data_IF_449399653599
#
_entry.id   IF_449399653599
#
_cell.length_a   1.000
_cell.length_b   1.000
_cell.length_c   1.000
_cell.angle_alpha   90.00
_cell.angle_beta   90.00
_cell.angle_gamma   90.00
#
_symmetry.space_group_name_H-M   'P 1'
#
loop_
_entity.id
_entity.type
_entity.pdbx_description
1 polymer ?
#
# COMPACT_ATOMS: atom_id res chain seq x y z
N UNK A 1 -20.58 -13.07 25.04
CA UNK A 1 -21.45 -12.24 24.20
C UNK A 1 -20.34 -10.88 23.38
N UNK A 2 -19.96 -11.25 22.22
CA UNK A 2 -19.08 -10.72 21.62
C UNK A 2 -19.52 -9.31 20.67
N UNK A 3 -19.76 -8.24 20.88
CA UNK A 3 -19.65 -6.30 20.63
C UNK A 3 -19.15 -6.97 19.39
N UNK A 4 -19.76 -6.73 18.47
CA UNK A 4 -18.87 -6.59 16.99
C UNK A 4 -18.51 -4.98 17.04
N UNK A 5 -17.66 -4.96 15.80
CA UNK A 5 -16.68 -3.47 15.90
C UNK A 5 -17.70 -2.34 15.59
N UNK A 6 -18.83 -2.93 14.85
CA UNK A 6 -19.92 -1.78 14.70
C UNK A 6 -20.51 -1.40 16.16
N UNK A 7 -20.89 -2.79 16.50
CA UNK A 7 -21.72 -2.34 18.03
C UNK A 7 -20.96 -1.56 18.64
N UNK A 8 -19.69 -1.89 19.03
CA UNK A 8 -18.75 -1.48 19.79
C UNK A 8 -18.65 0.19 19.43
N UNK A 9 -18.79 0.68 18.33
CA UNK A 9 -18.22 2.15 18.58
C UNK A 9 -19.61 2.60 18.03
N UNK A 10 -20.50 2.07 17.79
CA UNK A 10 -21.55 2.76 17.48
C UNK A 10 -22.29 3.36 19.29
N UNK A 11 -21.97 2.69 19.94
CA UNK A 11 -22.09 3.27 21.69
C UNK A 11 -20.75 3.89 21.85
N UNK A 12 -19.71 3.89 21.24
CA UNK A 12 -18.81 5.13 21.68
C UNK A 12 -18.80 6.33 20.58
N UNK A 13 -19.53 6.39 19.63
CA UNK A 13 -19.56 7.52 18.64
C UNK A 13 -20.46 7.92 19.37
N UNK A 14 -21.71 7.37 19.60
CA UNK A 14 -23.17 7.51 20.45
C UNK A 14 -22.92 8.06 21.37
N UNK A 15 -21.89 8.04 22.52
CA UNK A 15 -21.38 8.64 23.91
C UNK A 15 -20.38 10.26 23.38
N UNK A 16 -19.83 9.81 22.22
CA UNK A 16 -19.17 11.21 22.02
C UNK A 16 -19.84 12.27 21.33
N UNK A 17 -20.97 11.65 20.57
CA UNK A 17 -21.47 12.67 19.60
C UNK A 17 -22.66 13.58 20.69
N UNK A 18 -22.87 12.83 21.87
CA UNK A 18 -23.57 13.62 22.77
C UNK A 18 -22.67 15.00 23.62
N UNK A 19 -21.13 14.21 23.75
CA UNK A 19 -20.71 15.29 24.31
C UNK A 19 -20.15 16.95 23.02
N UNK A 20 -20.03 16.17 21.86
CA UNK A 20 -20.38 17.17 21.15
C UNK A 20 -21.55 18.18 20.72
N UNK A 21 -22.72 17.93 21.02
CA UNK A 21 -23.84 18.52 21.19
C UNK A 21 -24.13 19.40 22.76
N UNK A 22 -23.09 18.74 23.45
CA UNK A 22 -23.11 19.52 24.83
C UNK A 22 -21.95 20.66 24.67
N UNK A 23 -21.14 20.62 23.95
CA UNK A 23 -20.55 21.95 23.51
C UNK A 23 -18.82 21.50 24.21
N UNK A 24 -18.75 20.24 24.78
CA UNK A 24 -17.32 19.76 25.67
C UNK A 24 -16.44 19.12 24.83
N UNK A 25 -16.43 19.81 23.18
CA UNK A 25 -15.18 19.64 22.47
C UNK A 25 -15.58 19.90 21.35
N UNK A 26 -15.56 21.38 21.34
CA UNK A 26 -14.80 22.26 20.21
C UNK A 26 -13.88 21.78 19.28
N UNK A 27 -13.97 21.97 18.14
CA UNK A 27 -12.60 21.89 16.93
C UNK A 27 -12.14 20.53 16.46
N UNK A 28 -13.26 19.15 16.77
CA UNK A 28 -13.11 17.93 16.58
C UNK A 28 -13.98 18.06 15.34
N UNK A 29 -12.54 17.18 13.69
CA UNK A 29 -13.36 17.08 12.66
C UNK A 29 -14.56 15.87 12.54
N UNK A 30 -15.32 15.64 13.25
CA UNK A 30 -15.82 14.48 13.32
C UNK A 30 -17.05 13.87 11.81
N UNK A 31 -16.40 14.55 10.63
CA UNK A 31 -16.58 14.24 9.46
C UNK A 31 -15.57 13.40 9.02
N UNK A 32 -14.58 13.85 9.65
CA UNK A 32 -13.04 12.81 8.79
C UNK A 32 -13.54 11.49 9.13
N UNK A 33 -13.90 11.53 10.65
CA UNK A 33 -13.71 9.91 11.42
C UNK A 33 -15.21 9.55 10.72
N UNK A 34 -15.91 10.25 10.45
CA UNK A 34 -17.49 9.19 10.07
C UNK A 34 -16.87 8.88 8.42
N UNK A 35 -16.17 9.23 7.72
CA UNK A 35 -15.74 9.13 6.28
C UNK A 35 -14.73 8.32 6.59
N UNK A 36 -13.38 8.22 7.55
CA UNK A 36 -12.37 6.76 7.64
C UNK A 36 -13.35 5.59 8.36
N UNK A 37 -14.53 5.46 8.79
CA UNK A 37 -15.52 4.23 9.10
C UNK A 37 -15.86 4.19 8.21
N UNK A 38 -16.44 4.53 7.09
CA UNK A 38 -17.03 4.18 5.93
C UNK A 38 -15.93 3.30 4.47
N UNK A 39 -14.65 4.08 4.73
CA UNK A 39 -13.51 3.08 4.04
C UNK A 39 -13.47 1.95 3.91
N UNK A 40 -13.36 1.21 2.68
CA UNK A 40 -13.27 0.03 2.39
C UNK A 40 -11.13 -0.42 2.59
N UNK A 41 -11.13 -1.87 3.14
CA UNK A 41 -9.80 -2.17 2.86
C UNK A 41 -9.15 -2.65 1.38
N UNK A 42 -10.29 -2.98 0.92
CA UNK A 42 -10.48 -3.62 -0.58
C UNK A 42 -11.69 -3.17 -0.92
N UNK A 43 -11.21 -3.12 -2.41
CA UNK A 43 -12.28 -2.47 -3.49
C UNK A 43 -12.08 -3.21 -4.80
N UNK A 44 -13.12 -3.82 -5.11
CA UNK A 44 -12.96 -4.28 -6.63
C UNK A 44 -14.14 -3.46 -7.66
N UNK A 45 -13.22 -2.90 -8.25
CA UNK A 45 -14.43 -2.25 -9.55
C UNK A 45 -14.37 -3.08 -10.56
N UNK A 46 -15.58 -3.59 -11.03
CA UNK A 46 -15.97 -3.83 -11.82
C UNK A 46 -16.57 -3.16 -13.44
N UNK A 47 -16.23 -2.78 -14.31
CA UNK A 47 -15.81 -2.13 -15.58
C UNK A 47 -17.29 -3.27 -16.60
N UNK A 48 -17.07 -2.23 -17.88
CA UNK A 48 -17.85 -3.04 -18.84
C UNK A 48 -16.39 -3.10 -20.08
N UNK A 49 -16.53 -3.20 -21.19
CA UNK A 49 -15.54 -3.12 -22.08
C UNK A 49 -15.55 -1.23 -22.48
N UNK A 50 -16.50 -0.68 -22.48
CA UNK A 50 -16.13 0.61 -22.74
C UNK A 50 -15.65 1.90 -21.94
N UNK A 51 -15.46 0.92 -20.37
CA UNK A 51 -14.80 1.71 -19.16
C UNK A 51 -13.52 1.72 -19.49
N UNK A 52 -12.34 2.97 -19.28
CA UNK A 52 -11.65 3.06 -19.74
C UNK A 52 -10.44 2.46 -18.35
N UNK A 53 -9.20 2.20 -18.35
CA UNK A 53 -8.35 1.67 -17.43
C UNK A 53 -8.44 3.00 -16.31
N UNK A 54 -8.27 4.18 -16.49
CA UNK A 54 -8.74 5.23 -15.09
C UNK A 54 -10.00 5.45 -14.80
N UNK A 55 -11.17 5.07 -15.64
CA UNK A 55 -12.54 5.26 -14.57
C UNK A 55 -12.57 3.79 -13.68
N UNK A 56 -11.78 2.53 -14.31
CA UNK A 56 -11.52 1.18 -13.28
C UNK A 56 -11.13 2.40 -11.97
N UNK A 57 -9.64 2.56 -12.48
CA UNK A 57 -9.04 2.57 -11.38
C UNK A 57 -9.82 3.73 -10.40
N UNK A 58 -10.25 4.99 -11.13
CA UNK A 58 -11.17 6.02 -10.06
C UNK A 58 -12.00 4.79 -9.31
N UNK A 59 -12.90 4.39 -10.23
CA UNK A 59 -13.58 3.50 -9.05
C UNK A 59 -13.36 2.65 -8.09
N UNK A 60 -11.97 1.97 -8.66
CA UNK A 60 -11.56 1.12 -6.93
C UNK A 60 -10.81 2.00 -5.78
N UNK A 61 -10.52 3.38 -6.24
CA UNK A 61 -9.77 4.39 -5.11
C UNK A 61 -10.79 4.67 -4.17
N UNK A 62 -12.02 5.43 -5.12
CA UNK A 62 -13.18 6.16 -4.26
C UNK A 62 -13.34 6.12 -3.05
N UNK A 63 -14.15 4.35 -2.38
CA UNK A 63 -14.43 3.57 -1.63
C UNK A 63 -13.21 3.37 -0.88
N UNK A 64 -12.30 3.10 -0.90
CA UNK A 64 -11.05 3.52 -0.08
C UNK A 64 -10.59 4.76 0.49
N UNK A 65 -11.33 6.25 -0.01
CA UNK A 65 -10.74 7.41 0.34
C UNK A 65 -9.82 8.06 -0.75
N UNK A 66 -9.89 7.36 -2.24
CA UNK A 66 -8.74 7.84 -2.89
C UNK A 66 -7.49 7.53 -2.82
N UNK A 67 -6.98 8.65 -3.79
CA UNK A 67 -5.67 8.51 -4.05
C UNK A 67 -4.70 8.95 -2.94
N UNK A 68 -5.64 9.82 -2.37
CA UNK A 68 -5.16 11.40 -1.44
C UNK A 68 -5.08 10.42 -0.10
N UNK A 69 -5.55 9.31 0.15
CA UNK A 69 -5.32 8.70 1.74
C UNK A 69 -4.07 7.33 1.76
N UNK A 70 -3.56 7.86 0.45
CA UNK A 70 -1.91 7.07 0.45
C UNK A 70 -1.15 8.14 0.10
N UNK A 71 -1.57 9.17 -1.09
CA UNK A 71 -0.12 10.10 -1.43
C UNK A 71 -0.38 11.26 -0.72
N UNK A 72 0.25 11.95 0.07
CA UNK A 72 0.04 13.19 0.59
C UNK A 72 0.92 14.34 -0.22
N UNK A 73 0.89 15.60 -0.10
CA UNK A 73 1.96 16.47 -1.42
C UNK A 73 3.14 16.54 -0.66
N UNK A 74 3.81 16.37 -2.04
CA UNK A 74 5.09 16.83 -1.96
C UNK A 74 5.94 15.28 -1.27
N UNK A 75 5.25 14.00 -1.42
CA UNK A 75 5.72 12.89 -0.92
C UNK A 75 6.82 12.31 -2.13
N UNK A 76 7.99 11.59 -2.03
CA UNK A 76 8.03 10.63 -2.93
C UNK A 76 7.31 9.34 -3.38
N UNK A 77 7.02 9.31 -4.26
CA UNK A 77 6.18 7.44 -4.68
C UNK A 77 7.12 6.70 -5.60
N UNK A 78 7.26 5.73 -5.29
CA UNK A 78 7.49 4.61 -6.03
C UNK A 78 6.52 3.57 -6.54
N UNK A 79 6.25 3.10 -7.92
CA UNK A 79 5.42 2.50 -8.45
C UNK A 79 5.93 1.29 -9.53
N UNK A 80 5.40 0.12 -8.78
CA UNK A 80 6.08 -1.16 -9.19
C UNK A 80 4.69 -1.76 -10.07
N UNK A 81 5.10 -1.60 -11.32
CA UNK A 81 4.37 -2.32 -12.39
C UNK A 81 4.86 -3.57 -13.14
N UNK A 82 4.23 -4.14 -13.71
CA UNK A 82 4.91 -5.64 -14.27
C UNK A 82 5.49 -5.32 -15.10
N UNK A 83 7.00 -5.39 -15.28
CA UNK A 83 7.97 -5.01 -16.94
C UNK A 83 8.99 -6.55 -17.03
N UNK A 84 8.09 -7.72 -16.38
CA UNK A 84 9.87 -8.49 -16.28
C UNK A 84 9.09 -9.45 -18.00
N UNK A 85 8.24 -8.94 -18.92
CA UNK A 85 8.11 -9.83 -20.14
C UNK A 85 8.13 -9.04 -21.40
N UNK A 86 8.67 -8.93 -21.95
CA UNK A 86 8.79 -8.40 -23.28
C UNK A 86 7.81 -9.07 -24.48
N UNK A 87 6.66 -8.65 -23.50
CA UNK A 87 5.39 -9.40 -24.37
C UNK A 87 4.24 -7.75 -24.60
N UNK A 88 3.55 -7.22 -25.75
CA UNK A 88 2.30 -6.85 -25.76
C UNK A 88 1.42 -6.72 -24.69
N UNK A 89 0.79 -5.86 -24.50
CA UNK A 89 -0.33 -4.92 -23.47
C UNK A 89 -1.35 -5.76 -23.13
N UNK A 90 -1.64 -6.71 -24.39
CA UNK A 90 -3.13 -7.08 -23.98
C UNK A 90 -2.96 -8.74 -24.03
N UNK A 91 -1.44 -9.23 -23.76
CA UNK A 91 -1.35 -10.65 -23.48
C UNK A 91 -1.43 -11.18 -21.84
N UNK A 92 -1.69 -9.88 -21.30
CA UNK A 92 -1.90 -10.34 -19.36
C UNK A 92 -0.70 -10.75 -18.74
N UNK A 93 0.61 -10.49 -19.75
CA UNK A 93 1.87 -10.93 -19.29
C UNK A 93 2.42 -9.48 -18.53
N UNK A 94 2.39 -8.54 -19.02
CA UNK A 94 2.99 -6.85 -18.07
C UNK A 94 1.46 -5.89 -18.50
N UNK A 95 2.02 -5.17 -17.31
CA UNK A 95 0.89 -4.12 -16.77
C UNK A 95 0.13 -3.08 -17.97
N UNK A 96 -0.85 -3.19 -18.17
CA UNK A 96 -1.36 -1.99 -19.23
C UNK A 96 -1.03 -0.95 -18.90
N UNK A 97 -0.61 -0.39 -20.20
CA UNK A 97 -0.14 0.78 -19.90
C UNK A 97 -1.00 2.27 -19.78
N UNK A 98 -2.34 2.18 -20.14
CA UNK A 98 -2.91 2.98 -19.74
C UNK A 98 -3.46 3.25 -18.45
N UNK A 99 -3.40 1.54 -17.61
CA UNK A 99 -3.68 1.97 -16.46
C UNK A 99 -2.30 2.39 -15.50
N UNK A 100 -1.12 2.25 -15.85
CA UNK A 100 -0.19 2.64 -15.41
C UNK A 100 -0.14 4.57 -15.63
N UNK A 101 -0.28 4.77 -17.01
CA UNK A 101 -0.71 6.17 -17.02
C UNK A 101 -1.58 6.62 -16.32
N UNK A 102 -2.99 6.31 -15.93
CA UNK A 102 -3.41 6.76 -14.59
C UNK A 102 -3.32 6.72 -13.53
N UNK A 103 -2.40 5.58 -12.97
CA UNK A 103 -1.92 5.97 -11.41
C UNK A 103 -0.64 7.14 -11.58
N UNK A 104 -0.50 6.83 -12.27
CA UNK A 104 1.34 8.07 -12.52
C UNK A 104 0.31 9.46 -12.47
N UNK A 105 -0.80 9.78 -13.09
CA UNK A 105 -1.53 11.23 -13.51
C UNK A 105 -2.07 11.08 -11.98
N UNK A 106 -3.01 10.32 -11.03
CA UNK A 106 -3.92 10.27 -10.25
C UNK A 106 -2.84 10.99 -9.01
N UNK A 107 -1.30 9.71 -9.11
CA UNK A 107 0.08 10.73 -8.15
C UNK A 107 -0.25 11.72 -8.21
N UNK A 108 0.29 12.32 -9.60
CA UNK A 108 0.70 13.77 -10.13
C UNK A 108 -0.56 14.89 -9.66
N UNK A 109 -1.38 14.48 -9.60
CA UNK A 109 -2.74 15.61 -9.40
C UNK A 109 -2.69 15.76 -8.08
N UNK A 110 -2.07 14.36 -7.28
CA UNK A 110 -1.71 14.82 -5.89
C UNK A 110 -0.25 15.65 -5.26
N UNK A 111 0.30 16.50 -5.89
CA UNK A 111 1.42 16.77 -5.88
C UNK A 111 3.00 15.65 -5.46
N UNK A 112 3.18 14.68 -5.88
CA UNK A 112 3.89 13.71 -5.76
C UNK A 112 5.60 15.46 -6.14
N UNK A 113 6.40 15.01 -5.37
CA UNK A 113 7.97 15.24 -5.70
C UNK A 113 8.43 15.09 -6.53
N UNK A 114 8.52 13.84 -6.35
CA UNK A 114 9.29 13.00 -7.07
C UNK A 114 8.70 11.15 -7.26
N UNK A 115 8.51 10.71 -8.56
CA UNK A 115 7.77 9.62 -9.04
C UNK A 115 8.34 8.67 -10.40
N UNK A 116 8.62 7.39 -9.38
CA UNK A 116 9.91 6.78 -9.45
C UNK A 116 8.98 5.90 -10.03
N UNK A 117 8.90 5.11 -11.48
CA UNK A 117 8.67 4.14 -11.93
C UNK A 117 9.77 2.86 -12.06
N UNK A 118 9.51 1.72 -11.49
CA UNK A 118 10.84 0.75 -10.88
C UNK A 118 10.48 -1.20 -11.12
N UNK A 119 11.04 -1.55 -11.54
CA UNK A 119 11.19 -3.20 -11.58
C UNK A 119 12.29 -3.60 -11.93
N UNK A 120 12.71 -5.12 -11.31
CA UNK A 120 13.76 -5.99 -11.76
C UNK A 120 13.12 -6.60 -12.77
N UNK A 121 13.84 -6.68 -13.97
CA UNK A 121 13.62 -7.56 -15.49
C UNK A 121 14.75 -8.68 -14.62
N UNK A 122 14.17 -9.90 -14.47
CA UNK A 122 14.86 -11.22 -13.75
C UNK A 122 15.32 -12.17 -14.77
N UNK A 123 15.32 -11.88 -15.70
CA UNK A 123 15.48 -12.65 -17.57
C UNK A 123 16.18 -12.26 -17.76
N UNK A 124 17.37 -13.12 -18.50
CA UNK A 124 18.56 -13.01 -19.17
C UNK A 124 17.90 -12.60 -20.64
N UNK A 125 16.96 -13.19 -21.14
CA UNK A 125 16.47 -12.78 -22.39
C UNK A 125 15.75 -11.69 -22.46
N UNK A 126 15.04 -11.42 -21.68
CA UNK A 126 14.51 -9.89 -21.41
C UNK A 126 15.01 -8.46 -20.75
N UNK A 127 15.55 -7.80 -21.93
CA UNK A 127 16.53 -6.64 -21.25
C UNK A 127 15.48 -5.43 -21.03
N UNK A 128 15.88 -4.68 -20.16
CA UNK A 128 14.86 -3.90 -20.03
C UNK A 128 14.68 -2.48 -20.90
N UNK A 129 15.23 -2.80 -21.77
CA UNK A 129 14.88 -1.50 -23.33
C UNK A 129 14.02 -2.66 -23.86
N UNK A 130 13.91 -3.68 -24.38
CA UNK A 130 12.81 -4.87 -24.87
C UNK A 130 11.30 -4.74 -23.96
N UNK A 131 11.49 -5.15 -22.63
CA UNK A 131 10.46 -5.07 -22.03
C UNK A 131 9.46 -3.86 -21.91
N UNK A 132 10.37 -2.66 -21.63
CA UNK A 132 9.62 -1.47 -21.73
C UNK A 132 9.28 -0.49 -23.45
N UNK A 133 9.57 -1.23 -24.05
CA UNK A 133 9.27 -0.64 -25.65
C UNK A 133 8.04 -1.35 -26.07
N UNK A 134 8.28 -3.10 -26.05
CA UNK A 134 7.49 -3.66 -26.19
C UNK A 134 5.64 -4.03 -25.56
N UNK A 135 6.08 -3.66 -23.90
CA UNK A 135 5.00 -2.98 -23.12
C UNK A 135 3.96 -2.06 -23.34
N UNK A 136 4.77 -1.13 -24.40
CA UNK A 136 4.71 0.31 -24.07
C UNK A 136 4.65 1.21 -22.81
N UNK A 137 5.03 0.45 -21.70
CA UNK A 137 5.45 1.25 -20.50
C UNK A 137 6.06 2.49 -20.33
N UNK A 138 7.81 2.08 -21.23
CA UNK A 138 8.66 3.18 -21.52
C UNK A 138 7.87 4.39 -22.32
N UNK A 139 7.15 4.39 -23.19
CA UNK A 139 6.61 5.43 -23.55
C UNK A 139 5.72 6.03 -22.38
N UNK A 140 4.58 5.62 -22.03
CA UNK A 140 4.26 5.84 -20.89
C UNK A 140 4.80 6.81 -19.81
N UNK A 141 5.99 6.69 -19.49
CA UNK A 141 7.19 7.24 -18.99
C UNK A 141 7.85 8.17 -19.16
N UNK A 142 7.96 7.87 -20.54
CA UNK A 142 8.78 9.05 -21.39
C UNK A 142 7.58 10.58 -21.59
N UNK A 143 6.44 9.93 -22.07
CA UNK A 143 5.34 10.96 -22.01
C UNK A 143 4.88 11.52 -20.53
N UNK A 144 5.23 11.01 -19.53
CA UNK A 144 4.47 11.52 -17.95
C UNK A 144 5.73 12.02 -17.34
N UNK A 145 7.27 11.82 -17.66
CA UNK A 145 8.57 12.71 -17.13
C UNK A 145 8.63 11.98 -16.13
N UNK A 146 8.57 10.94 -15.63
CA UNK A 146 8.73 10.75 -14.46
C UNK A 146 9.74 9.36 -14.20
N UNK A 147 10.57 9.19 -13.37
CA UNK A 147 11.82 8.60 -13.35
C UNK A 147 11.35 7.17 -13.63
N UNK A 148 12.52 6.28 -14.02
CA UNK A 148 12.61 4.82 -14.43
C UNK A 148 13.97 4.33 -13.41
N UNK A 149 13.62 3.84 -13.02
CA UNK A 149 14.54 2.44 -12.00
C UNK A 149 13.92 0.83 -12.59
N UNK A 150 14.47 0.50 -13.93
CA UNK A 150 13.86 -0.70 -13.93
C UNK A 150 15.51 -1.04 -14.69
N UNK A 151 15.68 -2.26 -13.86
CA UNK A 151 17.11 -2.98 -13.56
C UNK A 151 17.24 -4.17 -14.49
N UNK A 152 18.50 -4.45 -15.14
CA UNK A 152 18.78 -5.69 -15.82
C UNK A 152 19.16 -6.88 -14.42
N UNK A 153 19.28 -7.98 -15.44
CA UNK A 153 19.70 -8.84 -14.43
C UNK A 153 21.15 -8.54 -13.48
N UNK A 154 21.93 -9.08 -13.05
CA UNK A 154 23.63 -8.52 -12.45
C UNK A 154 23.86 -7.65 -12.40
N UNK A 155 22.94 -6.49 -11.98
CA UNK A 155 23.46 -4.84 -11.77
C UNK A 155 24.27 -4.65 -10.92
N UNK A 156 25.25 -4.40 -10.71
CA UNK A 156 26.40 -3.78 -9.32
C UNK A 156 25.94 -3.71 -7.82
N UNK A 157 26.23 -4.07 -7.00
CA UNK A 157 25.71 -4.13 -5.74
C UNK A 157 25.27 -2.84 -5.33
N UNK A 158 26.08 -1.61 -5.96
CA UNK A 158 25.70 -0.08 -5.55
C UNK A 158 24.36 0.01 -5.82
N UNK A 159 22.88 -0.98 -6.80
CA UNK A 159 22.00 -0.49 -6.97
C UNK A 159 20.92 -1.15 -6.19
N UNK A 160 21.35 -1.71 -4.56
CA UNK A 160 20.58 -2.76 -4.36
C UNK A 160 21.12 -1.93 -2.65
N UNK A 161 19.95 -1.90 -1.91
CA UNK A 161 20.07 -2.09 -0.53
C UNK A 161 19.55 -3.48 0.21
N UNK A 162 20.51 -3.77 1.65
CA UNK A 162 20.04 -4.74 1.94
C UNK A 162 18.74 -4.41 3.27
N UNK A 163 18.04 -5.02 3.46
CA UNK A 163 16.43 -4.67 4.18
C UNK A 163 16.43 -6.26 5.29
N UNK A 164 16.12 -6.04 6.60
CA UNK A 164 15.68 -6.91 7.40
C UNK A 164 14.30 -7.41 7.50
N UNK A 165 14.55 -8.72 7.30
CA UNK A 165 12.93 -9.26 7.22
C UNK A 165 12.71 -10.10 8.72
N UNK A 166 12.19 -8.96 9.32
CA UNK A 166 11.88 -9.96 10.93
C UNK A 166 11.14 -10.78 11.25
N UNK A 167 9.92 -10.53 10.18
CA UNK A 167 9.00 -11.75 10.47
C UNK A 167 9.35 -12.90 9.68
N UNK A 168 10.10 -12.60 8.83
CA UNK A 168 10.74 -13.87 7.75
C UNK A 168 11.14 -15.34 8.05
N UNK A 169 10.43 -16.20 8.27
CA UNK A 169 10.79 -18.07 8.69
C UNK A 169 12.21 -18.16 7.52
N UNK A 170 12.18 -18.06 5.96
CA UNK A 170 13.00 -18.36 5.42
C UNK A 170 14.64 -17.31 5.46
N UNK A 171 14.19 -15.91 5.38
CA UNK A 171 14.86 -15.13 4.92
C UNK A 171 15.05 -14.06 5.83
N UNK A 172 16.14 -14.24 6.73
CA UNK A 172 16.29 -12.96 7.63
C UNK A 172 16.76 -11.82 7.12
N UNK A 173 17.66 -11.37 5.74
CA UNK A 173 18.10 -9.97 5.21
C UNK A 173 17.48 -10.52 3.58
N UNK A 174 17.48 -9.90 3.04
CA UNK A 174 17.40 -9.47 1.28
C UNK A 174 18.05 -8.11 0.58
N UNK A 175 18.32 -8.02 -0.44
CA UNK A 175 18.86 -7.02 -1.47
C UNK A 175 18.09 -6.83 -2.06
N UNK A 176 17.10 -5.38 -1.66
CA UNK A 176 15.77 -4.99 -2.91
C UNK A 176 16.28 -3.76 -3.41
N UNK A 177 16.20 -3.13 -4.71
CA UNK A 177 16.28 -1.94 -5.48
C UNK A 177 16.25 -0.97 -4.44
N UNK A 178 17.41 -0.34 -4.63
CA UNK A 178 17.85 0.55 -3.39
C UNK A 178 17.08 1.95 -3.27
N UNK A 179 16.38 2.10 -4.50
CA UNK A 179 15.25 3.72 -4.46
C UNK A 179 13.64 3.02 -3.72
N UNK A 180 13.26 1.69 -3.69
CA UNK A 180 12.54 1.40 -2.99
C UNK A 180 12.23 1.54 -1.37
N UNK A 181 13.73 1.52 -0.78
CA UNK A 181 13.84 2.17 0.40
C UNK A 181 13.70 3.69 0.31
N UNK A 182 14.13 4.62 0.05
CA UNK A 182 14.13 5.75 0.05
C UNK A 182 13.29 7.13 -0.36
N UNK A 183 12.02 5.92 -1.03
CA UNK A 183 10.47 6.85 -1.17
C UNK A 183 9.82 6.47 0.25
N UNK A 184 8.74 7.81 0.10
CA UNK A 184 7.93 7.71 1.33
C UNK A 184 6.87 6.74 1.14
N UNK A 185 6.23 7.09 -0.07
CA UNK A 185 5.62 6.09 -0.76
C UNK A 185 5.20 5.09 -1.64
N UNK A 186 4.89 3.47 -1.70
CA UNK A 186 5.10 1.98 -2.76
C UNK A 186 4.08 2.31 -2.97
N UNK A 187 3.68 1.86 -4.17
CA UNK A 187 2.61 1.63 -4.85
C UNK A 187 2.74 0.30 -5.72
N UNK A 188 2.17 -0.68 -5.56
CA UNK A 188 2.10 -2.29 -5.81
C UNK A 188 1.54 -2.42 -6.87
N UNK A 189 1.88 -2.41 -8.40
CA UNK A 189 1.16 -2.54 -9.47
C UNK A 189 1.43 -3.67 -10.04
N UNK A 190 0.21 -5.00 -9.90
CA UNK A 190 0.65 -6.42 -10.24
C UNK A 190 -0.41 -6.49 -11.37
N UNK A 191 -0.13 -7.43 -12.24
CA UNK A 191 -1.16 -7.80 -13.22
C UNK A 191 -1.65 -9.57 -12.64
N UNK A 192 -2.82 -9.91 -12.69
CA UNK A 192 -3.18 -11.03 -12.80
C UNK A 192 -2.87 -12.13 -13.85
N UNK A 193 -2.82 -13.12 -12.95
CA UNK A 193 -1.74 -14.06 -14.04
C UNK A 193 -1.32 -15.53 -13.49
N UNK A 194 -1.76 -16.35 -14.31
CA UNK A 194 -1.36 -18.18 -13.82
C UNK A 194 0.13 -18.03 -14.14
N UNK A 195 0.46 -19.00 -13.18
CA UNK A 195 2.51 -19.27 -13.36
C UNK A 195 2.67 -20.41 -13.30
N UNK A 196 3.70 -21.21 -13.78
CA UNK A 196 4.04 -22.78 -13.81
C UNK A 196 4.46 -23.27 -12.72
N UNK A 197 5.59 -22.12 -11.75
CA UNK A 197 6.02 -22.70 -10.96
C UNK A 197 5.48 -22.29 -9.40
N UNK A 198 4.83 -21.34 -8.83
CA UNK A 198 3.29 -21.16 -8.03
C UNK A 198 2.01 -21.07 -9.19
N UNK A 199 0.76 -21.41 -8.46
CA UNK A 199 -0.42 -21.57 -9.22
C UNK A 199 -0.52 -20.34 -10.02
N UNK A 200 -0.21 -18.99 -9.14
CA UNK A 200 -0.73 -17.79 -9.49
C UNK A 200 0.12 -16.97 -9.78
N UNK A 201 0.48 -15.61 -10.30
CA UNK A 201 0.99 -14.36 -9.78
C UNK A 201 -0.20 -13.23 -10.03
N UNK A 202 0.32 -12.88 -8.49
CA UNK A 202 -0.91 -11.88 -7.80
C UNK A 202 0.10 -10.60 -7.34
N UNK A 203 -0.86 -10.61 -6.37
CA UNK A 203 -0.15 -8.88 -5.71
C UNK A 203 1.10 -9.48 -5.22
N UNK A 204 0.86 -10.74 -3.90
CA UNK A 204 1.66 -11.32 -3.16
C UNK A 204 3.43 -11.43 -3.94
N UNK A 205 2.93 -12.35 -4.55
CA UNK A 205 4.20 -12.95 -5.39
C UNK A 205 4.68 -11.65 -6.47
N UNK A 206 4.31 -10.56 -6.87
CA UNK A 206 4.43 -9.10 -7.21
C UNK A 206 5.67 -8.83 -6.62
N UNK A 207 5.45 -8.59 -5.23
CA UNK A 207 6.83 -8.12 -4.37
C UNK A 207 8.01 -8.37 -4.71
N UNK A 208 8.42 -9.80 -4.72
CA UNK A 208 9.64 -10.05 -5.79
C UNK A 208 10.17 -9.09 -6.71
N UNK A 209 9.59 -8.60 -7.62
CA UNK A 209 10.25 -7.88 -8.46
C UNK A 209 10.86 -6.69 -7.93
N UNK A 210 11.26 -6.55 -6.48
CA UNK A 210 11.81 -5.64 -5.39
C UNK A 210 13.26 -6.09 -5.12
N UNK A 211 13.28 -7.46 -5.55
CA UNK A 211 14.69 -8.76 -4.66
C UNK A 211 15.92 -8.28 -5.91
N UNK A 212 16.88 -8.15 -5.25
CA UNK A 212 18.43 -8.50 -5.81
C UNK A 212 17.99 -9.81 -6.32
N UNK A 213 17.62 -10.72 -5.87
CA UNK A 213 17.47 -12.12 -6.40
C UNK A 213 16.46 -12.63 -6.36
N UNK A 214 15.52 -12.37 -7.31
CA UNK A 214 14.12 -12.85 -7.39
C UNK A 214 14.04 -14.93 -7.39
N UNK A 215 14.73 -15.02 -8.30
CA UNK A 215 14.58 -16.23 -8.28
C UNK A 215 14.91 -17.76 -7.64
N UNK A 216 15.95 -16.93 -6.34
CA UNK A 216 15.97 -17.93 -4.98
C UNK A 216 14.41 -17.94 -4.19
N UNK A 217 13.36 -16.74 -4.20
CA UNK A 217 12.31 -17.52 -3.67
C UNK A 217 11.69 -18.69 -4.29
N UNK A 218 11.67 -18.63 -5.42
CA UNK A 218 11.49 -20.35 -6.13
C UNK A 218 11.92 -21.28 -5.99
N UNK A 219 13.27 -20.83 -5.03
CA UNK A 219 14.20 -22.48 -4.79
C UNK A 219 14.12 -23.55 -3.45
N UNK A 220 13.01 -22.63 -3.36
CA UNK A 220 12.01 -23.41 -1.73
C UNK A 220 10.48 -24.11 -2.16
N UNK A 221 10.34 -25.70 -2.02
CA UNK A 221 8.96 -26.17 -2.58
C UNK A 221 7.59 -25.22 -1.65
N UNK A 222 7.45 -24.38 -0.31
CA UNK A 222 6.68 -24.08 0.49
C UNK A 222 6.89 -22.33 -0.26
N UNK A 223 7.71 -21.87 -0.81
CA UNK A 223 7.65 -20.72 -1.09
C UNK A 223 7.52 -19.55 -0.25
N UNK A 224 8.04 -20.11 1.06
CA UNK A 224 8.31 -19.20 1.67
C UNK A 224 8.60 -17.69 1.74
N UNK A 225 9.68 -17.69 1.35
CA UNK A 225 10.25 -16.45 0.95
C UNK A 225 9.34 -15.37 0.29
N UNK A 226 8.26 -15.61 -0.33
CA UNK A 226 7.28 -14.93 -0.88
C UNK A 226 6.22 -13.98 0.70
N UNK A 227 6.36 -15.13 1.66
CA UNK A 227 5.67 -14.42 2.49
C UNK A 227 6.16 -13.85 2.93
N UNK A 228 7.71 -13.78 3.55
CA UNK A 228 8.74 -13.04 3.95
C UNK A 228 9.02 -11.68 3.35
N UNK A 229 9.44 -11.57 2.14
CA UNK A 229 8.89 -10.08 1.78
C UNK A 229 7.96 -9.53 1.85
N UNK A 230 6.54 -10.09 1.79
CA UNK A 230 5.33 -9.50 2.02
C UNK A 230 5.13 -8.86 3.58
N UNK A 231 5.99 -9.58 4.42
CA UNK A 231 5.86 -8.94 6.00
C UNK A 231 6.74 -7.82 6.21
N UNK A 232 8.39 -7.68 5.06
CA UNK A 232 8.99 -6.52 5.53
C UNK A 232 8.90 -4.84 5.39
N UNK A 233 8.87 -4.21 6.85
CA UNK A 233 8.92 -3.50 6.76
C UNK A 233 8.99 -1.90 5.58
N UNK A 234 10.95 -2.11 5.42
CA UNK A 234 11.25 -1.43 4.62
C UNK A 234 10.70 -1.25 3.21
N UNK A 235 10.01 -2.17 2.76
CA UNK A 235 9.30 -2.21 1.42
C UNK A 235 7.93 -2.51 1.57
N UNK A 236 7.34 -2.27 2.47
CA UNK A 236 5.93 -2.52 2.56
C UNK A 236 5.20 -1.12 1.68
N UNK A 237 4.26 -1.71 0.78
CA UNK A 237 3.17 -0.87 -0.25
C UNK A 237 2.12 -0.55 0.60
N UNK A 238 2.14 0.31 0.64
CA UNK A 238 0.87 1.64 0.85
C UNK A 238 -0.61 1.35 0.33
N UNK A 239 -0.38 0.63 -0.89
CA UNK A 239 -1.72 0.42 -1.68
C UNK A 239 -0.71 -0.60 -2.58
N UNK A 240 -1.60 -1.32 -2.63
CA UNK A 240 -1.77 -2.52 -3.70
C UNK A 240 -2.77 -2.55 -4.88
N UNK A 241 -2.87 -2.72 -6.35
CA UNK A 241 -3.65 -2.71 -7.26
C UNK A 241 -3.21 -3.82 -8.01
N UNK A 242 -4.46 -5.05 -7.89
CA UNK A 242 -4.20 -5.94 -9.21
C UNK A 242 -4.56 -5.36 -10.43
N UNK A 243 -4.44 -5.90 -11.52
CA UNK A 243 -5.12 -5.27 -12.41
C UNK A 243 -5.76 -6.53 -13.00
N UNK A 244 -7.30 -6.76 -13.47
CA UNK A 244 -7.47 -7.87 -14.07
C UNK A 244 -8.67 -7.55 -15.53
N UNK A 245 -8.02 -6.52 -15.77
CA UNK A 245 -9.11 -5.66 -16.94
C UNK A 245 -8.97 -7.09 -17.59
N UNK A 246 -7.60 -7.93 -18.15
CA UNK A 246 -7.53 -9.30 -18.62
C UNK A 246 -6.70 -9.97 -17.58
N UNK A 247 -6.92 -11.05 -17.82
CA UNK A 247 -6.14 -12.08 -16.74
C UNK A 247 -5.78 -13.31 -17.49
N UNK A 248 -4.76 -13.51 -17.41
CA UNK A 248 -4.32 -15.06 -18.17
C UNK A 248 -4.06 -16.15 -17.26
N UNK A 249 -5.48 -16.74 -17.10
CA UNK A 249 -5.99 -17.92 -17.00
C UNK A 249 -5.13 -19.11 -16.41
N UNK A 250 -4.74 -19.89 -17.59
CA UNK A 250 -3.64 -20.73 -18.02
C UNK A 250 -2.03 -20.92 -18.60
N UNK A 251 -1.71 -22.22 -18.02
CA UNK A 251 0.07 -21.98 -18.43
C UNK A 251 0.54 -21.09 -18.25
N UNK A 252 2.08 -20.69 -19.08
CA UNK A 252 2.95 -19.53 -18.61
C UNK A 252 2.63 -18.32 -17.89
N UNK A 253 3.29 -17.53 -17.46
CA UNK A 253 3.16 -15.81 -16.69
C UNK A 253 2.95 -15.12 -18.25
N UNK A 254 3.43 -15.52 -19.43
CA UNK A 254 3.93 -14.87 -20.53
C UNK A 254 3.59 -15.59 -21.50
N UNK A 255 3.30 -14.66 -23.06
CA UNK A 255 3.17 -15.61 -24.35
C UNK A 255 2.13 -14.29 -25.37
N UNK A 256 2.16 -14.97 -26.70
CA UNK A 256 1.86 -14.13 -27.33
C UNK A 256 -0.24 -14.16 -27.39
N UNK A 257 -0.69 -15.14 -26.89
CA UNK A 257 -2.29 -15.54 -27.18
C UNK A 257 -2.59 -13.96 -25.75
N UNK A 258 -3.92 -13.31 -26.34
CA UNK A 258 -4.84 -12.46 -26.21
C UNK A 258 -5.83 -12.70 -25.80
N UNK A 259 -6.88 -11.81 -25.07
CA UNK A 259 -8.26 -12.24 -24.94
C UNK A 259 -9.46 -12.85 -25.98
N UNK A 260 -8.51 -11.68 -27.24
CA UNK A 260 -9.31 -12.26 -28.88
C UNK A 260 -8.71 -13.76 -29.24
N UNK A 261 -7.58 -13.74 -29.34
CA UNK A 261 -6.67 -14.72 -30.18
C UNK A 261 -6.91 -16.22 -29.26
N UNK A 262 -6.77 -15.90 -28.00
CA UNK A 262 -6.61 -17.07 -26.94
C UNK A 262 -7.31 -17.17 -26.08
N UNK A 263 -8.87 -17.01 -26.00
CA UNK A 263 -9.81 -17.10 -24.48
C UNK A 263 -9.49 -17.64 -23.83
N UNK A 264 -9.47 -19.29 -24.08
CA UNK A 264 -8.92 -19.99 -23.03
C UNK A 264 -7.85 -19.36 -22.27
N UNK A 265 -6.91 -18.93 -22.67
CA UNK A 265 -5.48 -18.64 -22.46
C UNK A 265 -5.44 -17.30 -21.13
N UNK A 266 -6.07 -16.47 -22.37
CA UNK A 266 -6.17 -14.98 -21.43
C UNK A 266 -7.85 -14.20 -22.29
N UNK A 267 -8.63 -13.66 -20.70
CA UNK A 267 -9.44 -13.34 -20.70
C UNK A 267 -9.93 -12.15 -20.35
N UNK A 268 -10.91 -11.10 -21.04
CA UNK A 268 -10.84 -10.27 -20.53
C UNK A 268 -12.11 -10.10 -18.83
N UNK A 269 -12.21 -9.47 -18.18
CA UNK A 269 -12.86 -9.44 -16.87
C UNK A 269 -13.17 -7.82 -16.43
N UNK A 270 -12.51 -7.05 -17.03
CA UNK A 270 -12.75 -5.69 -16.51
C UNK A 270 -12.80 -5.12 -15.15
N UNK A 271 -11.93 -5.95 -14.82
CA UNK A 271 -11.73 -5.33 -13.24
C UNK A 271 -10.44 -4.92 -12.58
N UNK A 272 -10.26 -4.07 -11.50
CA UNK A 272 -9.13 -3.45 -10.87
C UNK A 272 -9.28 -3.72 -9.60
N UNK A 273 -8.86 -3.89 -8.58
CA UNK A 273 -8.85 -4.55 -7.70
C UNK A 273 -7.58 -3.45 -6.52
N UNK A 274 -8.08 -3.25 -5.95
CA UNK A 274 -7.38 -2.25 -5.36
C UNK A 274 -7.07 -2.04 -3.42
N UNK A 275 -6.25 -1.64 -2.58
CA UNK A 275 -6.69 -1.96 -1.27
C UNK A 275 -5.17 -1.95 -0.74
N UNK A 276 -4.99 -1.64 0.94
CA UNK A 276 -3.89 -2.23 1.75
C UNK A 276 -3.85 -4.03 2.21
N UNK A 277 -4.41 -4.65 1.99
CA UNK A 277 -4.84 -5.83 2.00
C UNK A 277 -4.24 -6.80 0.94
N UNK A 278 -2.78 -7.45 0.61
CA UNK A 278 -2.69 -8.02 -0.84
C UNK A 278 -2.82 -9.73 0.01
N UNK A 279 -3.53 -9.63 0.44
CA UNK A 279 -3.86 -11.40 0.84
C UNK A 279 -5.40 -11.50 0.78
N UNK A 280 -5.96 -10.65 1.15
CA UNK A 280 -7.45 -10.60 0.70
C UNK A 280 -7.64 -9.98 -0.85
N UNK A 281 -6.76 -9.45 -1.19
CA UNK A 281 -7.03 -8.96 -2.91
C UNK A 281 -6.34 -10.43 -3.48
N UNK A 282 -5.08 -11.34 -3.07
CA UNK A 282 -5.26 -12.24 -3.82
C UNK A 282 -6.08 -13.39 -3.78
N UNK A 283 -6.50 -13.67 -2.55
CA UNK A 283 -7.54 -14.58 -2.03
C UNK A 283 -8.68 -14.27 -2.98
N UNK A 284 -9.31 -13.56 -3.05
CA UNK A 284 -10.48 -12.85 -4.27
C UNK A 284 -10.17 -13.26 -5.37
N UNK A 285 -9.20 -12.69 -5.76
CA UNK A 285 -8.16 -13.01 -7.38
C UNK A 285 -8.59 -14.56 -7.83
N UNK A 286 -8.08 -15.25 -6.41
CA UNK A 286 -8.21 -16.88 -6.77
C UNK A 286 -9.59 -17.65 -6.96
N UNK A 287 -10.28 -16.82 -5.83
CA UNK A 287 -11.91 -17.37 -5.79
C UNK A 287 -12.32 -16.80 -7.23
N UNK A 288 -12.26 -16.08 -7.68
CA UNK A 288 -13.00 -15.31 -8.76
C UNK A 288 -12.14 -16.10 -10.02
N UNK A 289 -10.99 -15.15 -10.06
CA UNK A 289 -10.40 -15.93 -11.79
C UNK A 289 -10.02 -17.34 -11.69
N UNK A 290 -8.94 -17.87 -10.64
CA UNK A 290 -8.29 -18.99 -10.43
C UNK A 290 -8.92 -20.23 -9.82
N UNK A 291 -10.05 -20.32 -9.26
CA UNK A 291 -11.00 -21.20 -8.97
C UNK A 291 -10.22 -23.02 -9.16
N UNK A 292 -10.44 -22.67 -10.55
CA UNK A 292 -9.92 -23.94 -11.18
C UNK A 292 -8.52 -24.36 -10.84
N UNK A 293 -7.72 -23.73 -10.16
CA UNK A 293 -6.46 -24.31 -9.98
C UNK A 293 -6.40 -24.68 -8.33
N UNK A 294 -7.01 -24.11 -7.73
CA UNK A 294 -7.13 -24.38 -6.11
C UNK A 294 -7.78 -22.95 -5.21
N UNK A 295 -8.40 -23.33 -4.13
CA UNK A 295 -8.80 -22.44 -2.96
C UNK A 295 -7.64 -21.41 -2.27
N UNK A 296 -7.30 -20.44 -2.01
CA UNK A 296 -7.22 -19.81 -1.56
C UNK A 296 -5.65 -20.04 -0.13
N UNK A 297 -6.75 -21.20 0.20
CA UNK A 297 -5.46 -21.91 1.44
C UNK A 297 -4.56 -22.57 1.20
N UNK A 298 -5.30 -23.03 -0.29
CA UNK A 298 -3.66 -24.54 -0.71
C UNK A 298 -2.91 -23.89 -1.52
N UNK A 299 -2.63 -22.81 -1.73
CA UNK A 299 -1.70 -21.38 -2.50
C UNK A 299 -0.57 -21.24 -1.23
N UNK A 300 0.45 -22.11 -1.50
CA UNK A 300 1.53 -21.73 -0.21
C UNK A 300 1.83 -20.37 0.19
N UNK A 301 1.89 -19.55 -0.69
CA UNK A 301 2.58 -17.94 -0.52
C UNK A 301 1.29 -17.15 0.16
N UNK A 302 0.05 -17.42 -0.07
CA UNK A 302 -1.05 -16.49 -0.13
C UNK A 302 -1.14 -17.35 1.91
N UNK A 303 -1.32 -18.55 1.88
CA UNK A 303 -1.87 -19.24 3.22
C UNK A 303 -0.68 -18.61 4.29
N UNK A 304 0.75 -18.44 3.48
CA UNK A 304 2.20 -18.15 5.04
C UNK A 304 1.72 -16.49 4.93
N UNK A 305 1.38 -15.97 4.11
CA UNK A 305 1.30 -14.61 4.32
C UNK A 305 -0.21 -14.31 5.42
N UNK A 306 -0.78 -15.00 5.26
CA UNK A 306 -1.62 -14.73 5.92
C UNK A 306 -1.91 -15.28 7.72
N UNK A 307 -1.18 -16.41 7.34
CA UNK A 307 -0.32 -16.60 8.96
C UNK A 307 0.61 -16.21 9.59
N UNK A 308 1.67 -15.43 8.86
CA UNK A 308 2.46 -13.85 8.85
C UNK A 308 1.57 -13.10 9.58
N UNK A 309 0.14 -12.97 9.55
CA UNK A 309 -0.03 -11.50 9.55
C UNK A 309 0.30 -10.26 8.51
N UNK A 310 -0.03 -10.47 7.50
CA UNK A 310 0.40 -9.65 6.20
C UNK A 310 -1.05 -9.12 5.94
N UNK A 311 -2.49 -10.07 5.89
CA UNK A 311 -3.77 -9.82 5.70
C UNK A 311 -4.90 -10.62 5.97
N UNK A 312 -5.72 -10.81 5.65
CA UNK A 312 -6.93 -11.54 5.69
C UNK A 312 -7.24 -12.59 4.53
N UNK A 313 -7.38 -13.72 4.69
CA UNK A 313 -7.46 -14.68 3.66
C UNK A 313 -9.88 -14.77 3.26
N UNK A 314 -10.01 -14.27 4.44
CA UNK A 314 -11.67 -14.80 4.61
C UNK A 314 -12.49 -13.74 3.58
N UNK A 315 -12.54 -14.08 1.86
CA UNK A 315 -13.78 -13.10 1.00
C UNK A 315 -15.01 -13.08 1.89
N UNK A 316 -15.33 -14.26 1.94
CA UNK A 316 -16.72 -13.84 2.85
C UNK A 316 -17.47 -13.39 3.87
N UNK A 317 -16.28 -13.49 4.84
CA UNK A 317 -16.31 -12.75 6.40
C UNK A 317 -15.45 -11.15 5.53
N UNK A 318 -14.78 -10.69 4.84
CA UNK A 318 -14.31 -9.40 4.37
C UNK A 318 -15.99 -8.85 3.85
N UNK A 319 -16.02 -9.50 3.12
CA UNK A 319 -17.65 -8.53 2.11
C UNK A 319 -18.81 -8.44 3.34
N UNK A 320 -19.08 -9.47 4.00
CA UNK A 320 -19.86 -9.36 5.48
C UNK A 320 -19.94 -8.53 6.36
N UNK A 321 -18.50 -8.47 6.35
CA UNK A 321 -18.12 -6.78 7.25
C UNK A 321 -18.00 -5.76 6.74
N UNK A 322 -18.16 -5.46 5.36
CA UNK A 322 -17.91 -4.68 4.59
C UNK A 322 -16.58 -3.88 4.50
N UNK A 323 -15.81 -4.89 5.13
CA UNK A 323 -13.95 -4.69 4.83
C UNK A 323 -14.01 -4.64 3.31
N UNK A 324 -14.11 -5.26 2.30
CA UNK A 324 -14.34 -5.84 0.98
C UNK A 324 -15.79 -5.51 0.18
N UNK A 325 -15.43 -4.65 -0.70
CA UNK A 325 -17.05 -4.08 -1.04
C UNK A 325 -16.59 -4.21 -3.13
N UNK A 326 -17.67 -4.23 -3.70
CA UNK A 326 -17.83 -4.28 -5.37
C UNK A 326 -18.64 -2.83 -5.54
N UNK A 327 -17.96 -2.25 -6.79
CA UNK A 327 -18.18 -1.25 -7.25
C UNK A 327 -18.03 -0.90 -8.68
N UNK A 328 -19.09 -0.38 -9.62
CA UNK A 328 -19.37 0.20 -10.84
C UNK A 328 -19.03 1.06 -11.20
N UNK A 329 -18.45 2.00 -12.04
CA UNK A 329 -18.27 2.83 -12.70
C UNK A 329 -19.58 4.06 -12.53
N UNK A 330 -20.53 3.71 -13.39
CA UNK A 330 -21.51 4.26 -13.26
C UNK A 330 -22.15 5.07 -12.10
N UNK A 331 -21.96 3.82 -10.92
CA UNK A 331 -22.05 4.54 -9.25
C UNK A 331 -21.49 5.43 -8.83
N UNK A 332 -20.04 5.52 -9.02
CA UNK A 332 -19.05 6.32 -8.45
C UNK A 332 -19.07 7.33 -9.17
N UNK A 333 -19.63 7.36 -10.75
CA UNK A 333 -19.19 8.54 -10.90
C UNK A 333 -20.77 9.68 -11.04
N UNK A 334 -21.39 9.23 -10.78
CA UNK A 334 -22.82 9.92 -9.97
C UNK A 334 -22.42 10.07 -8.99
N UNK A 335 -21.63 10.14 -7.94
CA UNK A 335 -21.70 10.64 -6.65
C UNK A 335 -21.21 11.54 -6.41
N UNK A 336 -20.39 12.69 -7.34
CA UNK A 336 -19.86 13.63 -7.24
C UNK A 336 -19.55 14.14 -8.85
N UNK A 337 -19.90 15.81 -8.91
CA UNK A 337 -19.45 16.52 -10.04
C UNK A 337 -17.63 17.36 -9.05
N UNK A 338 -16.81 16.56 -9.80
CA UNK A 338 -15.40 17.25 -9.20
C UNK A 338 -15.74 18.33 -9.97
N UNK A 339 -14.77 19.52 -8.83
CA UNK A 339 -14.48 20.85 -9.57
C UNK A 339 -13.84 20.44 -10.80
N UNK A 340 -14.40 21.58 -11.84
CA UNK A 340 -13.54 21.66 -12.96
C UNK A 340 -12.35 22.13 -12.56
N UNK A 341 -11.31 22.23 -13.68
CA UNK A 341 -9.81 22.71 -13.28
C UNK A 341 -9.64 24.06 -13.30
N UNK A 342 -10.17 24.84 -12.43
CA UNK A 342 -9.73 26.39 -12.38
C UNK A 342 -8.08 26.60 -12.75
N UNK A 343 -7.81 27.03 -14.22
CA UNK A 343 -6.58 27.49 -14.35
C UNK A 343 -6.41 29.36 -13.34
N UNK A 344 -5.71 28.86 -12.21
CA UNK A 344 -5.34 30.00 -11.31
C UNK A 344 -4.15 30.15 -12.10
N UNK A 345 -4.27 31.81 -12.54
CA UNK A 345 -3.07 32.49 -12.82
C UNK A 345 -2.26 32.81 -11.55
N UNK A 346 -1.07 33.03 -11.93
CA UNK A 346 0.51 32.96 -11.01
C UNK A 346 -0.41 34.00 -9.77
N UNK A 347 -0.50 33.65 -8.50
CA UNK A 347 -0.32 34.38 -7.51
C UNK A 347 0.40 34.66 -6.59
N UNK A 348 1.72 35.89 -6.44
CA UNK A 348 2.60 36.11 -5.97
C UNK A 348 2.96 35.29 -4.46
N UNK A 349 4.66 35.34 -4.09
CA UNK A 349 4.51 34.44 -2.71
C UNK A 349 4.19 35.24 -1.98
N UNK A 350 3.80 34.61 -0.70
CA UNK A 350 3.28 35.37 0.08
C UNK A 350 4.47 35.85 1.01
N UNK A 351 5.08 36.46 1.59
CA UNK A 351 5.73 36.89 2.77
C UNK A 351 5.15 37.09 4.47
N UNK A 352 6.42 36.20 5.17
CA UNK A 352 5.40 36.06 6.49
C UNK A 352 5.47 37.37 7.35
N UNK A 353 4.41 38.55 8.16
CA UNK A 353 4.43 38.98 8.58
C UNK A 353 5.27 38.96 10.22
N UNK A 354 5.45 40.01 10.38
CA UNK A 354 7.21 40.26 11.65
C UNK A 354 6.41 39.85 12.81
N UNK A 355 5.11 39.53 13.35
CA UNK A 355 4.73 39.22 14.45
C UNK A 355 4.39 37.52 14.65
N UNK A 356 4.47 36.81 13.68
CA UNK A 356 4.40 34.96 13.67
C UNK A 356 5.59 34.80 14.14
N UNK A 357 7.00 35.30 14.01
CA UNK A 357 8.07 34.80 13.72
C UNK A 357 8.83 35.11 15.41
N UNK A 358 8.14 36.14 16.08
CA UNK A 358 7.97 36.76 17.41
C UNK A 358 7.96 35.55 18.65
N UNK A 359 6.93 34.81 18.65
CA UNK A 359 6.24 34.25 19.82
C UNK A 359 7.13 32.85 19.49
N UNK A 360 7.58 32.66 18.41
CA UNK A 360 9.10 31.16 18.59
C UNK A 360 9.89 31.55 19.22
N UNK A 361 10.67 32.70 19.25
CA UNK A 361 11.72 32.88 20.01
C UNK A 361 11.65 33.32 21.01
N UNK A 362 10.68 33.27 22.22
CA UNK A 362 10.16 33.82 23.74
C UNK A 362 10.57 32.61 24.56
N UNK A 363 9.99 31.25 24.31
CA UNK A 363 10.77 29.92 24.54
C UNK A 363 9.48 30.17 26.06
N UNK A 364 8.33 30.44 26.25
CA UNK A 364 7.18 30.39 27.29
C UNK A 364 6.84 29.16 27.00
N UNK A 365 7.05 28.07 28.22
CA UNK A 365 6.76 27.00 28.32
C UNK A 365 5.56 27.07 29.63
N UNK A 366 4.31 26.56 29.48
CA UNK A 366 3.67 26.64 30.19
C UNK A 366 3.98 26.03 31.75
N UNK A 367 3.52 26.75 32.52
CA UNK A 367 3.62 26.22 34.15
C UNK A 367 2.31 25.73 34.95
N UNK A 368 3.03 23.93 34.48
CA UNK A 368 1.89 23.18 34.80
C UNK A 368 1.44 22.94 36.11
N UNK A 369 2.10 23.63 37.24
CA UNK A 369 1.35 23.87 38.57
C UNK A 369 0.14 24.79 38.75
N UNK A 370 0.21 25.59 37.83
CA UNK A 370 -1.19 26.83 37.84
C UNK A 370 -2.45 26.02 37.04
N UNK A 371 -2.26 25.21 36.17
CA UNK A 371 -3.17 23.96 35.57
C UNK A 371 -3.60 23.37 36.54
N UNK A 372 -3.01 22.43 37.70
CA UNK A 372 -3.77 21.76 38.53
C UNK A 372 -4.27 22.44 39.41
N UNK A 373 -4.48 24.01 39.62
CA UNK A 373 -5.08 24.49 40.92
C UNK A 373 -6.47 25.19 40.31
N UNK A 374 -6.49 25.04 39.46
CA UNK A 374 -7.73 25.70 38.50
C UNK A 374 -9.21 25.00 38.98
N UNK A 375 -9.89 25.40 39.81
CA UNK A 375 -10.90 24.84 39.82
C UNK A 375 -12.08 24.93 37.99
N UNK A 376 -11.97 24.95 37.42
CA UNK A 376 -11.95 24.94 36.02
C UNK A 376 -11.76 23.92 35.02
N UNK A 377 -10.92 23.13 35.79
CA UNK A 377 -10.12 21.95 34.96
C UNK A 377 -11.21 20.75 35.25
N UNK A 378 -11.77 20.21 34.55
CA UNK A 378 -12.76 18.97 35.17
C UNK A 378 -11.65 17.60 35.50
N UNK A 379 -12.11 17.08 36.43
CA UNK A 379 -11.77 15.86 37.01
C UNK A 379 -10.96 14.88 36.11
N UNK A 380 -11.71 14.99 34.87
CA UNK A 380 -11.54 13.28 34.29
C UNK A 380 -9.86 14.16 33.37
N UNK A 381 -9.91 15.14 32.89
CA UNK A 381 -8.32 15.83 32.45
C UNK A 381 -7.47 15.37 33.27
N UNK A 382 -7.45 15.59 34.79
CA UNK A 382 -6.20 14.90 35.10
C UNK A 382 -6.27 13.88 35.53
N UNK A 383 -7.48 13.25 34.97
CA UNK A 383 -7.50 11.46 35.59
C UNK A 383 -6.68 10.99 33.72
N UNK A 384 -6.95 11.94 32.30
CA UNK A 384 -6.12 11.34 31.16
C UNK A 384 -4.75 12.07 31.23
N UNK A 385 -4.38 13.13 32.28
CA UNK A 385 -3.01 13.56 32.23
C UNK A 385 -2.44 12.48 33.38
N UNK A 386 -3.21 12.16 33.86
CA UNK A 386 -2.38 11.44 35.01
C UNK A 386 -2.33 9.29 34.31
N UNK A 387 -2.84 9.18 33.68
CA UNK A 387 -2.97 8.24 32.46
C UNK A 387 -1.35 8.36 31.62
N UNK A 388 -1.60 9.76 31.29
CA UNK A 388 -0.33 9.81 30.23
C UNK A 388 1.36 9.68 31.14
N UNK A 389 1.14 10.30 32.21
CA UNK A 389 2.29 10.77 33.04
C UNK A 389 2.68 9.36 33.36
N UNK A 390 1.74 8.31 33.71
CA UNK A 390 1.84 7.23 34.41
C UNK A 390 2.82 6.28 33.09
N UNK A 391 1.65 6.64 32.14
CA UNK A 391 2.44 5.75 30.70
C UNK A 391 4.30 6.07 30.63
N UNK A 392 3.89 7.52 30.56
CA UNK A 392 5.42 8.08 30.50
C UNK A 392 6.62 7.82 31.61
N UNK A 393 6.28 7.77 32.69
CA UNK A 393 6.95 6.95 34.05
C UNK A 393 7.42 5.40 33.81
N UNK A 394 6.05 4.89 33.04
CA UNK A 394 6.31 3.72 32.31
C UNK A 394 7.90 3.06 31.56
N UNK A 395 7.10 3.84 30.47
CA UNK A 395 8.17 4.35 29.80
C UNK A 395 9.54 4.47 30.10
N UNK A 396 9.68 6.03 30.32
CA UNK A 396 11.07 6.07 31.37
C UNK A 396 11.95 4.93 32.14
N UNK A 397 10.78 4.11 33.14
CA UNK A 397 11.71 2.80 33.66
C UNK A 397 12.13 1.84 32.65
N UNK A 398 11.67 1.60 31.66
CA UNK A 398 11.71 0.51 30.92
C UNK A 398 12.86 1.02 29.97
N UNK A 399 12.93 2.21 29.51
CA UNK A 399 14.07 2.47 29.04
C UNK A 399 15.45 2.84 29.87
N UNK A 400 15.13 3.07 31.15
CA UNK A 400 16.38 2.88 32.29
C UNK A 400 17.02 1.50 32.60
N UNK A 401 15.55 0.49 32.51
CA UNK A 401 16.38 -0.76 32.72
C UNK A 401 16.88 -1.63 31.59
N UNK A 402 16.33 -0.76 30.38
CA UNK A 402 16.78 -1.59 28.96
C UNK A 402 18.19 -1.05 28.95
N UNK A 403 18.50 0.00 29.29
CA UNK A 403 19.72 1.34 29.43
C UNK A 403 20.68 0.18 30.08
N UNK A 404 20.20 -0.24 31.92
CA UNK A 404 20.87 -0.90 32.42
C UNK A 404 21.66 -1.96 32.20
N UNK A 405 20.22 -2.83 31.30
CA UNK A 405 20.96 -4.08 30.68
C UNK A 405 21.73 -4.00 29.27
N UNK A 406 21.84 -3.33 28.76
CA UNK A 406 23.01 -2.65 28.09
C UNK A 406 24.08 -2.50 28.29
N UNK A 407 24.22 -1.82 29.24
CA UNK A 407 25.48 -1.49 30.06
C UNK A 407 26.22 -2.67 30.71
N UNK A 408 25.54 -3.33 31.53
CA UNK A 408 26.19 -4.65 32.05
C UNK A 408 26.08 -5.92 30.97
N UNK A 409 25.60 -6.04 29.93
CA UNK A 409 26.31 -6.83 29.07
C UNK A 409 27.40 -6.50 28.18
N UNK A 410 27.97 -4.92 28.55
CA UNK A 410 28.57 -4.83 27.69
C UNK A 410 30.00 -4.55 28.60
N UNK A 411 30.20 -4.33 30.65
CA UNK A 411 30.68 -4.94 31.42
C UNK A 411 30.83 -6.37 31.64
N UNK A 412 30.09 -7.59 31.29
CA UNK A 412 30.19 -8.58 31.15
C UNK A 412 30.80 -9.16 30.31
N UNK A 413 30.98 -8.50 28.94
CA UNK A 413 32.31 -9.25 27.89
C UNK A 413 33.49 -8.38 28.00
N UNK A 414 33.73 -7.54 28.96
CA UNK A 414 34.80 -6.90 29.30
C UNK A 414 35.96 -7.80 30.12
N UNK A 415 35.51 -8.70 30.89
CA UNK A 415 35.60 -8.94 31.50
C UNK A 415 36.44 -11.08 31.91
N UNK A 416 35.90 -11.14 30.45
CA UNK A 416 36.24 -12.52 29.83
C UNK A 416 37.30 -12.21 28.84
N UNK A 417 37.92 -11.81 28.51
CA UNK A 417 39.30 -11.38 27.32
C UNK A 417 40.73 -11.36 28.26
#
# INVERSE_FOLDING_TARGET
MYLTRRAFFKGTVGVLSAWATAGLVSGFEWTRLAQAFELRDVAAAQGTDDDTPETLLRTALEPLGGIERFVAPGQSVAIKPNITWANPPHTASSTDPDLLRAVIQAVQRRGASRIIVMDHCTLSDNLPADTLRISGIGKVIEQTGVEKVVLAPYEPASRWASVEMPRGQLFTRRGVIKEATQVDVRINMAVAKSHIVTPVTLCLKHMMGFLQDPAGLHATPGLEGIADINAAPAIKCQLHILEAIRVRLTGAAYGDGTDKTDPKRVKRFNQVIAGTDPVLIDAYAVETFFKHKAPPRDIPHIYLSYKAGVGDIDVAKALASGKMGFFQPSAVLAAKPGPEPTVSSAGQPLVPTSQESEAWRQGQFLDFKALLSDPAVPIIGIVALAGLFARWHLVRAQLKAETARTRASREGKADDR
#
